data_IF_931632253995
#
_entry.id   IF_931632253995
#
_cell.length_a   1.000
_cell.length_b   1.000
_cell.length_c   1.000
_cell.angle_alpha   90.00
_cell.angle_beta   90.00
_cell.angle_gamma   90.00
#
_symmetry.space_group_name_H-M   'P 1'
#
loop_
_entity.id
_entity.type
_entity.pdbx_description
1 polymer ?
#
# COMPACT_ATOMS: atom_id res chain seq x y z
N UNK A 1 -66.58 36.32 28.03
CA UNK A 1 -66.51 35.12 27.70
C UNK A 1 -64.96 35.09 27.82
N UNK A 2 -64.54 34.71 27.83
CA UNK A 2 -62.76 33.92 28.44
C UNK A 2 -62.26 34.39 27.12
N UNK A 3 -61.01 34.85 27.78
CA UNK A 3 -59.98 34.99 26.65
C UNK A 3 -58.86 33.68 26.70
N UNK A 4 -58.77 33.59 25.05
CA UNK A 4 -57.93 32.36 24.58
C UNK A 4 -56.76 32.61 24.51
N UNK A 5 -55.53 32.08 25.70
CA UNK A 5 -54.21 31.49 25.31
C UNK A 5 -54.44 30.62 24.44
N UNK A 6 -52.83 30.81 22.82
CA UNK A 6 -52.50 29.78 22.08
C UNK A 6 -51.17 30.42 22.23
N UNK A 7 -50.16 30.02 22.59
CA UNK A 7 -49.34 28.51 22.41
C UNK A 7 -48.44 29.38 21.16
N UNK A 8 -47.32 29.87 21.10
CA UNK A 8 -46.29 29.86 19.74
C UNK A 8 -45.85 28.20 19.23
N UNK A 9 -45.10 28.75 18.38
CA UNK A 9 -44.48 27.20 17.38
C UNK A 9 -42.82 27.70 17.21
N UNK A 10 -41.76 27.60 18.01
CA UNK A 10 -40.72 27.40 17.62
C UNK A 10 -40.59 26.47 16.39
N UNK A 11 -39.92 26.92 15.53
CA UNK A 11 -39.13 26.24 14.54
C UNK A 11 -37.48 25.64 14.59
N UNK A 12 -37.12 24.94 15.50
CA UNK A 12 -35.65 24.43 15.24
C UNK A 12 -34.92 23.96 13.62
N UNK A 13 -34.73 24.53 13.32
CA UNK A 13 -33.81 23.71 12.28
C UNK A 13 -32.60 22.91 12.83
N UNK A 14 -32.97 21.57 12.36
CA UNK A 14 -32.03 20.71 12.95
C UNK A 14 -30.68 20.69 12.20
N UNK A 15 -29.73 21.06 11.69
CA UNK A 15 -28.54 21.10 11.04
C UNK A 15 -28.06 19.57 11.42
N UNK A 16 -28.54 18.91 10.19
CA UNK A 16 -28.33 17.56 10.05
C UNK A 16 -26.36 17.62 9.75
N UNK A 17 -25.36 17.98 10.46
CA UNK A 17 -24.23 17.13 9.63
C UNK A 17 -24.16 16.04 9.38
N UNK A 18 -24.20 16.03 8.56
CA UNK A 18 -23.52 14.35 7.82
C UNK A 18 -22.19 14.41 8.03
N UNK A 19 -22.28 13.62 8.95
CA UNK A 19 -20.56 13.07 9.67
C UNK A 19 -20.60 12.18 8.10
N UNK A 20 -19.08 13.12 7.60
CA UNK A 20 -18.28 11.88 6.57
C UNK A 20 -17.23 11.27 7.48
N UNK A 21 -16.96 10.51 7.94
CA UNK A 21 -16.05 9.62 8.62
C UNK A 21 -15.78 9.12 6.92
N UNK A 22 -14.57 9.46 6.87
CA UNK A 22 -13.75 8.76 5.82
C UNK A 22 -13.04 7.80 7.15
N UNK A 23 -13.44 6.88 6.44
CA UNK A 23 -12.76 5.31 6.41
C UNK A 23 -11.47 5.51 6.34
N UNK A 24 -10.42 5.34 7.37
CA UNK A 24 -9.28 5.77 7.53
C UNK A 24 -9.01 3.96 7.37
N UNK A 25 -8.76 3.58 5.99
CA UNK A 25 -8.29 1.96 6.15
C UNK A 25 -7.31 1.99 6.15
N UNK A 26 -6.51 1.17 7.39
CA UNK A 26 -5.10 0.96 7.81
C UNK A 26 -4.83 -0.06 7.00
N UNK A 27 -4.05 -0.11 6.04
CA UNK A 27 -3.58 -1.63 4.84
C UNK A 27 -2.19 -1.99 5.44
N UNK A 28 -2.04 -3.13 5.98
CA UNK A 28 -1.19 -3.79 6.19
C UNK A 28 -0.18 -3.63 4.98
N UNK A 29 -0.33 -3.84 4.18
CA UNK A 29 0.08 -3.87 2.77
C UNK A 29 0.17 -2.56 2.16
N UNK A 30 1.73 -2.29 0.79
CA UNK A 30 1.60 -1.42 -0.05
C UNK A 30 1.38 -2.50 -1.45
N UNK A 31 0.57 -1.77 -2.30
CA UNK A 31 0.28 -2.70 -3.49
C UNK A 31 1.99 -1.48 -4.45
N UNK A 32 2.50 -2.70 -4.55
CA UNK A 32 3.41 -1.98 -5.63
C UNK A 32 3.44 -3.54 -7.03
N UNK A 33 3.68 -3.04 -8.12
CA UNK A 33 4.10 -3.93 -9.60
C UNK A 33 5.18 -3.74 -9.90
N UNK A 34 5.35 -5.49 -10.28
CA UNK A 34 6.69 -5.71 -10.94
C UNK A 34 7.04 -5.00 -12.63
N UNK A 35 7.99 -4.14 -12.34
CA UNK A 35 7.98 -3.19 -13.68
C UNK A 35 9.86 -3.76 -14.37
N UNK A 36 9.73 -3.31 -15.43
CA UNK A 36 10.74 -2.83 -16.32
C UNK A 36 11.86 -4.03 -16.27
N UNK A 37 11.49 -5.37 -15.76
CA UNK A 37 12.41 -6.71 -15.88
C UNK A 37 12.19 -6.89 -17.61
N UNK A 38 13.50 -7.40 -18.21
CA UNK A 38 13.40 -8.08 -19.44
C UNK A 38 12.18 -8.70 -19.81
N UNK A 39 11.54 -9.02 -21.30
CA UNK A 39 10.93 -9.77 -21.89
C UNK A 39 11.42 -11.22 -21.70
N UNK A 40 10.58 -11.94 -21.20
CA UNK A 40 11.17 -13.36 -21.03
C UNK A 40 11.73 -13.85 -19.52
N UNK A 41 11.96 -12.61 -18.92
CA UNK A 41 12.52 -12.65 -17.45
C UNK A 41 11.56 -12.25 -16.34
N UNK A 42 12.39 -12.63 -15.02
CA UNK A 42 11.33 -12.40 -13.65
C UNK A 42 12.27 -11.53 -12.87
N UNK A 43 11.64 -10.71 -11.95
CA UNK A 43 11.92 -9.93 -10.44
C UNK A 43 12.09 -11.75 -9.32
N UNK A 44 12.99 -11.66 -9.57
CA UNK A 44 13.69 -12.84 -8.17
C UNK A 44 12.75 -12.22 -6.41
N UNK A 45 12.09 -12.99 -5.52
CA UNK A 45 11.83 -12.66 -4.12
C UNK A 45 13.80 -13.32 -3.63
N UNK A 46 14.13 -12.63 -3.10
CA UNK A 46 15.28 -13.26 -2.43
C UNK A 46 15.04 -13.33 -0.66
N UNK A 47 15.44 -14.42 0.11
CA UNK A 47 15.87 -14.50 1.42
C UNK A 47 15.92 -13.30 2.09
N UNK A 48 17.19 -12.41 1.96
CA UNK A 48 18.08 -11.71 2.29
C UNK A 48 17.95 -10.36 1.33
N UNK A 49 18.69 -9.09 1.81
CA UNK A 49 18.55 -7.91 0.88
C UNK A 49 19.68 -7.71 0.27
N UNK A 50 20.40 -8.85 -0.60
CA UNK A 50 21.42 -9.28 -1.22
C UNK A 50 21.10 -9.65 -2.71
N UNK A 51 21.93 -9.67 -3.71
CA UNK A 51 22.31 -10.20 -5.32
C UNK A 51 22.56 -11.33 -4.54
N UNK A 52 22.89 -11.89 -3.72
CA UNK A 52 23.98 -13.26 -3.48
C UNK A 52 22.86 -14.27 -3.01
N UNK A 53 21.54 -13.80 -2.55
CA UNK A 53 21.02 -14.44 -1.52
C UNK A 53 20.15 -15.68 -1.95
N UNK A 54 19.51 -16.13 -1.41
CA UNK A 54 19.01 -17.91 -2.23
C UNK A 54 17.83 -16.79 -2.48
N UNK A 55 17.22 -17.68 -3.56
CA UNK A 55 15.89 -17.16 -4.50
C UNK A 55 14.78 -18.39 -3.63
N UNK A 56 13.57 -17.28 -3.09
CA UNK A 56 12.19 -17.91 -2.84
C UNK A 56 11.25 -18.20 -3.75
N UNK A 57 11.13 -16.95 -4.89
CA UNK A 57 10.14 -17.19 -5.42
C UNK A 57 10.76 -15.92 -6.65
N UNK A 58 10.10 -15.87 -7.96
CA UNK A 58 10.20 -15.08 -8.83
C UNK A 58 9.04 -14.93 -9.96
N UNK A 59 8.41 -13.40 -10.03
CA UNK A 59 7.73 -13.16 -10.51
C UNK A 59 7.94 -12.38 -11.99
N UNK A 60 7.25 -12.11 -12.68
CA UNK A 60 7.04 -11.79 -14.55
C UNK A 60 6.25 -10.24 -14.23
N UNK A 61 7.13 -9.28 -14.87
CA UNK A 61 6.26 -8.32 -14.66
C UNK A 61 4.39 -7.96 -14.72
N UNK A 62 4.04 -6.74 -14.52
CA UNK A 62 2.47 -6.91 -13.87
C UNK A 62 1.85 -7.74 -12.96
N UNK A 63 2.92 -8.32 -12.37
CA UNK A 63 3.04 -8.80 -10.89
C UNK A 63 2.57 -7.64 -9.97
N UNK A 64 1.31 -7.88 -9.04
CA UNK A 64 0.90 -7.27 -8.18
C UNK A 64 1.80 -7.70 -6.91
N UNK A 65 2.53 -6.91 -6.13
CA UNK A 65 3.37 -7.57 -4.54
C UNK A 65 2.66 -6.86 -3.77
N UNK A 66 2.63 -7.98 -2.68
CA UNK A 66 2.59 -7.06 -1.31
C UNK A 66 3.46 -6.69 -0.43
N UNK A 67 3.74 -5.89 -0.31
CA UNK A 67 4.78 -4.92 0.16
C UNK A 67 4.75 -4.42 1.58
N UNK A 68 5.59 -5.59 2.28
CA UNK A 68 5.33 -5.01 3.83
C UNK A 68 5.42 -3.76 4.24
N UNK A 69 5.80 -2.65 3.49
CA UNK A 69 6.44 -1.13 3.83
C UNK A 69 7.80 -0.57 4.14
N UNK A 70 8.53 -1.93 4.85
CA UNK A 70 9.75 -1.87 4.83
C UNK A 70 10.79 -2.18 3.37
N UNK A 71 11.54 -0.52 3.41
CA UNK A 71 12.92 -1.38 2.45
C UNK A 71 13.74 -0.43 3.56
N UNK A 72 15.33 -1.57 2.67
CA UNK A 72 16.63 -1.14 3.36
C UNK A 72 16.84 0.36 2.93
N UNK A 73 17.55 0.93 3.81
CA UNK A 73 18.07 2.29 4.23
C UNK A 73 17.05 3.46 5.00
N UNK A 74 15.95 2.52 5.77
CA UNK A 74 15.02 3.24 6.42
C UNK A 74 13.52 3.79 5.61
N UNK A 75 13.64 3.64 4.51
CA UNK A 75 12.54 3.86 3.62
C UNK A 75 11.28 2.95 4.05
N UNK A 76 10.41 3.89 4.14
CA UNK A 76 8.92 3.18 4.08
C UNK A 76 8.24 3.63 3.19
N UNK A 77 7.13 2.76 2.53
CA UNK A 77 6.52 2.67 1.51
C UNK A 77 5.15 3.68 1.49
N UNK A 78 4.86 3.35 3.25
CA UNK A 78 3.36 3.79 3.24
C UNK A 78 3.79 5.73 3.14
N UNK A 79 5.31 6.02 3.48
CA UNK A 79 5.36 7.60 3.76
C UNK A 79 5.79 8.36 2.43
N UNK A 80 5.92 7.38 1.74
CA UNK A 80 6.17 7.84 0.52
C UNK A 80 4.62 7.52 -0.85
N UNK A 81 4.01 7.30 -0.62
CA UNK A 81 2.69 6.98 -0.94
C UNK A 81 1.75 7.66 -1.70
N UNK A 82 1.87 9.17 -0.95
CA UNK A 82 1.28 10.29 -1.27
C UNK A 82 2.00 11.13 -2.48
N UNK A 83 3.76 10.53 -2.71
CA UNK A 83 4.20 11.29 -3.38
C UNK A 83 3.37 10.67 -5.21
N UNK A 84 4.40 11.56 -6.00
CA UNK A 84 4.23 11.41 -7.45
C UNK A 84 4.93 9.86 -7.66
N UNK A 85 4.61 9.18 -8.83
CA UNK A 85 4.97 7.63 -8.88
C UNK A 85 6.76 8.12 -9.32
N UNK A 86 6.70 8.69 -10.12
CA UNK A 86 8.49 8.79 -10.56
C UNK A 86 9.00 9.16 -9.27
N UNK A 87 8.86 9.90 -8.16
CA UNK A 87 9.51 10.03 -7.02
C UNK A 87 9.70 9.25 -6.21
N UNK A 88 8.54 8.22 -6.39
CA UNK A 88 8.43 7.14 -5.18
C UNK A 88 9.66 5.60 -5.84
N UNK A 89 9.39 5.85 -7.17
CA UNK A 89 10.49 4.88 -7.83
C UNK A 89 11.89 5.18 -7.65
N UNK A 90 12.09 7.05 -8.03
CA UNK A 90 13.89 7.13 -7.47
C UNK A 90 13.83 6.97 -5.82
N UNK A 91 13.33 7.33 -5.09
CA UNK A 91 13.31 7.04 -4.00
C UNK A 91 13.59 5.22 -3.34
N UNK A 92 13.13 4.42 -4.06
CA UNK A 92 13.15 3.17 -4.05
C UNK A 92 14.82 2.51 -4.62
N UNK A 93 14.95 3.08 -5.82
CA UNK A 93 15.87 2.51 -6.76
C UNK A 93 17.07 1.77 -6.37
N UNK A 94 17.47 2.09 -5.39
CA UNK A 94 18.37 1.24 -5.26
C UNK A 94 18.45 0.29 -3.50
N UNK A 95 17.60 0.49 -2.93
CA UNK A 95 16.83 -0.57 -2.04
C UNK A 95 16.28 -1.36 -2.40
N UNK A 96 16.68 -2.50 -1.36
CA UNK A 96 15.50 -3.69 -1.32
C UNK A 96 14.78 -3.09 -0.33
N UNK A 97 13.68 -3.60 -0.79
CA UNK A 97 12.02 -4.10 0.02
C UNK A 97 11.61 -4.92 -0.21
N UNK A 98 10.97 -5.02 1.39
CA UNK A 98 10.45 -6.10 1.55
C UNK A 98 8.81 -6.89 1.26
N UNK A 99 8.78 -8.08 0.62
CA UNK A 99 7.52 -8.27 0.28
C UNK A 99 7.00 -9.63 1.39
N UNK A 100 5.42 -9.19 1.59
CA UNK A 100 4.90 -10.85 2.12
C UNK A 100 4.60 -11.82 0.70
N UNK A 101 4.64 -13.02 0.50
CA UNK A 101 4.64 -13.54 -0.30
C UNK A 101 4.90 -15.04 -0.07
N UNK A 102 3.70 -16.26 -0.68
CA UNK A 102 3.55 -17.72 -0.77
C UNK A 102 4.48 -17.85 -2.00
N UNK A 103 6.15 -18.59 -1.58
CA UNK A 103 7.20 -19.04 -2.28
C UNK A 103 6.33 -20.48 -2.94
N UNK A 104 5.94 -21.25 -2.22
CA UNK A 104 5.15 -22.92 -2.07
C UNK A 104 3.90 -22.92 -2.54
N UNK A 105 3.23 -21.35 -2.82
CA UNK A 105 1.79 -21.81 -3.39
C UNK A 105 1.04 -22.97 -2.60
N UNK A 106 1.22 -23.09 -0.99
CA UNK A 106 0.52 -23.78 0.01
C UNK A 106 0.24 -23.41 0.70
N UNK A 107 0.12 -21.43 1.12
CA UNK A 107 -0.58 -20.67 2.19
C UNK A 107 0.52 -20.39 3.21
N UNK A 108 1.69 -20.88 3.03
CA UNK A 108 3.00 -20.65 4.01
C UNK A 108 3.27 -19.25 3.36
N UNK A 109 2.91 -18.14 4.31
CA UNK A 109 3.70 -16.87 3.84
C UNK A 109 4.84 -16.83 4.38
N UNK A 110 5.74 -15.89 3.58
CA UNK A 110 6.75 -15.94 4.00
C UNK A 110 7.12 -14.35 3.81
N UNK A 111 7.93 -13.64 4.48
CA UNK A 111 8.69 -12.50 3.81
C UNK A 111 9.93 -12.86 3.24
N UNK A 112 10.74 -11.54 2.20
CA UNK A 112 11.49 -12.01 1.33
C UNK A 112 11.63 -10.30 0.92
N UNK A 113 12.87 -10.16 -0.01
CA UNK A 113 13.31 -9.03 -0.34
C UNK A 113 13.29 -8.93 -2.17
N UNK A 114 12.93 -7.95 -2.43
CA UNK A 114 12.73 -7.15 -4.17
C UNK A 114 13.72 -6.14 -4.35
N UNK A 115 14.48 -6.25 -5.53
CA UNK A 115 15.15 -5.12 -5.81
C UNK A 115 14.15 -3.97 -6.05
N UNK A 116 14.59 -2.71 -5.57
CA UNK A 116 13.24 -1.48 -5.16
C UNK A 116 13.55 -1.32 -7.10
N UNK A 117 14.67 -1.12 -7.95
CA UNK A 117 14.91 -0.57 -9.08
C UNK A 117 13.82 -1.62 -10.28
N UNK A 118 13.38 -2.57 -10.06
CA UNK A 118 12.44 -3.36 -10.57
C UNK A 118 10.66 -3.37 -10.08
N UNK A 119 10.28 -2.29 -9.46
CA UNK A 119 9.13 -1.95 -8.73
C UNK A 119 8.52 -0.82 -8.85
N UNK A 120 7.22 -0.36 -9.29
CA UNK A 120 6.17 0.49 -9.35
C UNK A 120 5.02 0.48 -8.55
N UNK A 121 5.26 1.39 -7.78
CA UNK A 121 3.75 2.02 -7.32
C UNK A 121 2.37 2.15 -8.33
N UNK A 122 1.23 0.91 -7.56
CA UNK A 122 0.33 0.42 -8.51
C UNK A 122 -0.78 1.65 -8.77
#
# INVERSE_FOLDING_TARGET
MNGLIKTGVAVVLASTMGFFAAQADASAFVAWTVKDVAFGDTLNIRKFPASTSQKQAAYPNGTVLQMTGTCTGGINLFDISGMPAWKQRQKVRYSWCQVWHDPARNGDFVTGWVYGKYIAPR
#
